data_IF_819081608995
#
_entry.id   IF_819081608995
#
_cell.length_a   1.000
_cell.length_b   1.000
_cell.length_c   1.000
_cell.angle_alpha   90.00
_cell.angle_beta   90.00
_cell.angle_gamma   90.00
#
_symmetry.space_group_name_H-M   'P 1'
#
loop_
_entity.id
_entity.type
_entity.pdbx_description
1 polymer ?
#
# COMPACT_ATOMS: atom_id res chain seq x y z
N UNK A 1 -4.62 -6.05 18.51
CA UNK A 1 -5.34 -6.69 16.86
C UNK A 1 -4.50 -6.64 16.41
N UNK A 2 -4.59 -7.27 14.90
CA UNK A 2 -3.97 -6.57 14.35
C UNK A 2 -4.29 -5.79 13.13
N UNK A 3 -5.93 -5.31 13.40
CA UNK A 3 -6.19 -3.83 12.58
C UNK A 3 -5.41 -2.69 13.06
N UNK A 4 -5.35 -2.78 14.74
CA UNK A 4 -4.71 -1.86 15.49
C UNK A 4 -3.38 -2.03 15.63
N UNK A 5 -2.44 -2.80 14.67
CA UNK A 5 -0.74 -2.76 14.43
C UNK A 5 -1.26 -2.19 13.31
N UNK A 6 -2.13 -1.91 11.68
CA UNK A 6 -2.05 -1.75 10.89
C UNK A 6 -2.44 -0.28 10.93
N UNK A 7 -3.53 0.44 11.98
CA UNK A 7 -4.09 1.93 12.16
C UNK A 7 -2.08 2.49 12.43
N UNK A 8 -1.48 1.89 13.59
CA UNK A 8 -0.43 2.08 14.05
C UNK A 8 0.90 2.35 12.59
N UNK A 9 0.78 1.61 12.15
CA UNK A 9 1.98 1.59 10.63
C UNK A 9 1.15 2.88 10.04
N UNK A 10 -0.11 2.87 9.61
CA UNK A 10 -0.62 3.77 9.07
C UNK A 10 -0.37 5.71 9.73
N UNK A 11 -0.95 5.57 10.80
CA UNK A 11 -0.54 7.01 11.76
C UNK A 11 0.85 7.71 11.14
N UNK A 12 1.84 6.32 11.73
CA UNK A 12 3.33 6.68 11.71
C UNK A 12 3.78 6.80 10.53
N UNK A 13 3.21 6.51 9.26
CA UNK A 13 3.57 6.44 7.90
C UNK A 13 3.29 8.06 7.46
N UNK A 14 2.10 8.36 8.19
CA UNK A 14 1.46 9.93 7.37
C UNK A 14 1.58 10.61 8.23
N UNK A 15 2.36 10.94 9.29
CA UNK A 15 3.15 11.72 9.94
C UNK A 15 4.55 12.25 9.32
N UNK A 16 4.75 11.14 8.77
CA UNK A 16 6.21 11.25 7.99
C UNK A 16 5.64 12.02 6.00
N UNK A 17 4.93 12.03 6.10
CA UNK A 17 4.18 12.37 4.55
C UNK A 17 4.43 10.95 3.69
N UNK A 18 4.32 9.74 4.21
CA UNK A 18 4.29 8.39 3.27
C UNK A 18 2.63 7.95 3.83
N UNK A 19 2.41 7.25 2.57
CA UNK A 19 1.54 6.40 2.73
C UNK A 19 1.80 5.07 2.14
N UNK A 20 0.96 4.14 3.03
CA UNK A 20 1.53 2.86 2.71
C UNK A 20 0.36 2.02 2.66
N UNK A 21 0.36 1.15 2.17
CA UNK A 21 -0.74 0.21 1.76
C UNK A 21 -0.86 -0.99 1.89
N UNK A 22 -1.57 -1.69 2.34
CA UNK A 22 -1.53 -3.76 2.40
C UNK A 22 -0.71 -3.85 0.88
N UNK A 23 0.45 -4.87 0.92
CA UNK A 23 0.51 -5.56 -0.46
C UNK A 23 0.76 -7.00 0.02
N UNK A 24 0.84 -7.68 0.59
CA UNK A 24 0.96 -9.13 0.64
C UNK A 24 0.48 -9.60 2.05
N UNK A 25 -0.24 -10.40 1.79
CA UNK A 25 -0.32 -11.64 4.01
C UNK A 25 0.47 -12.63 3.75
N UNK A 26 1.28 -13.19 4.34
CA UNK A 26 1.77 -14.23 4.23
C UNK A 26 1.55 -15.41 5.69
N UNK A 27 1.02 -16.28 5.55
CA UNK A 27 0.36 -17.84 6.17
C UNK A 27 1.13 -18.51 6.36
N UNK A 28 1.08 -18.98 7.71
CA UNK A 28 2.14 -20.44 7.80
C UNK A 28 0.91 -21.72 7.64
N UNK A 29 1.43 -22.74 7.25
CA UNK A 29 0.66 -24.03 6.53
C UNK A 29 -0.51 -24.53 7.56
N UNK A 30 -0.93 -23.45 8.76
CA UNK A 30 -2.25 -23.63 9.66
C UNK A 30 -2.95 -22.40 9.20
N UNK A 31 -2.76 -22.13 7.88
CA UNK A 31 -3.17 -21.17 7.77
C UNK A 31 -3.53 -19.39 8.45
N UNK A 32 -2.76 -18.96 9.63
CA UNK A 32 -2.40 -18.21 10.40
C UNK A 32 -1.56 -17.03 10.14
N UNK A 33 -2.28 -15.35 10.29
CA UNK A 33 -1.12 -14.65 9.53
C UNK A 33 0.38 -14.67 10.01
N UNK A 34 1.20 -14.36 9.46
CA UNK A 34 2.83 -14.78 10.33
C UNK A 34 3.37 -13.31 9.77
N UNK A 35 3.13 -12.27 8.38
CA UNK A 35 3.14 -11.51 7.87
C UNK A 35 2.31 -10.56 7.61
N UNK A 36 2.20 -9.33 7.44
CA UNK A 36 1.65 -8.30 6.33
C UNK A 36 2.85 -7.58 5.78
N UNK A 37 2.98 -7.63 4.57
CA UNK A 37 3.46 -6.60 4.03
C UNK A 37 3.27 -5.44 3.48
N UNK A 38 3.70 -4.12 3.52
CA UNK A 38 3.12 -2.93 3.65
C UNK A 38 3.65 -2.68 2.26
N UNK A 39 3.76 -1.70 1.28
CA UNK A 39 4.13 -1.10 0.21
C UNK A 39 3.68 0.53 0.48
N UNK A 40 4.79 1.85 0.41
CA UNK A 40 4.43 2.57 -0.14
C UNK A 40 3.32 2.84 -1.06
N UNK A 41 2.25 4.30 -0.74
CA UNK A 41 1.47 4.03 -2.00
C UNK A 41 1.91 5.12 -2.62
N UNK A 42 1.87 5.00 -4.08
CA UNK A 42 2.48 5.78 -5.41
C UNK A 42 0.95 6.48 -6.24
N UNK A 43 0.12 6.54 -5.01
CA UNK A 43 -1.14 7.47 -5.52
C UNK A 43 -0.45 8.80 -6.09
N UNK A 44 -1.03 9.27 -6.87
CA UNK A 44 -1.02 11.19 -7.52
C UNK A 44 0.63 10.37 -7.81
N UNK A 45 1.65 9.84 -7.89
CA UNK A 45 3.18 9.72 -8.60
C UNK A 45 2.50 9.65 -10.30
N UNK A 46 3.42 9.73 -10.80
CA UNK A 46 3.61 9.17 -12.42
C UNK A 46 3.72 7.76 -12.73
N UNK A 47 3.25 7.18 -13.52
CA UNK A 47 3.38 5.94 -13.98
C UNK A 47 4.29 5.89 -15.06
N UNK A 48 5.76 5.55 -14.66
CA UNK A 48 6.26 5.34 -15.35
C UNK A 48 6.40 4.01 -16.52
N UNK A 49 5.60 4.47 -17.57
CA UNK A 49 4.72 3.11 -18.90
C UNK A 49 4.57 3.99 -19.53
N UNK A 50 5.92 3.71 -20.60
CA UNK A 50 6.43 4.68 -21.87
C UNK A 50 5.15 4.78 -22.90
N UNK A 51 3.47 4.18 -22.98
CA UNK A 51 2.50 3.97 -23.78
C UNK A 51 1.51 4.56 -23.36
N UNK A 52 1.18 5.17 -21.76
CA UNK A 52 0.15 6.35 -21.17
C UNK A 52 0.10 7.48 -21.92
N UNK A 53 -1.16 7.77 -22.08
CA UNK A 53 -1.18 9.20 -22.08
C UNK A 53 -0.57 9.87 -20.63
N UNK A 54 -1.03 11.46 -20.93
CA UNK A 54 -0.50 12.13 -19.97
C UNK A 54 -1.29 12.27 -18.83
N UNK A 55 -3.07 12.39 -19.61
CA UNK A 55 -4.25 12.21 -18.39
C UNK A 55 -4.09 10.97 -17.51
N UNK A 56 -3.52 9.93 -18.31
CA UNK A 56 -3.79 8.56 -17.50
C UNK A 56 -2.34 8.19 -16.52
N UNK A 57 -1.47 9.43 -16.33
CA UNK A 57 -0.05 8.86 -15.72
C UNK A 57 -0.81 9.07 -14.57
N UNK A 58 -1.64 9.16 -13.92
CA UNK A 58 -1.38 9.41 -12.33
C UNK A 58 -2.04 7.83 -12.06
N UNK A 59 -1.11 7.59 -10.83
CA UNK A 59 -1.45 6.67 -10.24
C UNK A 59 -2.80 6.76 -9.37
N UNK A 60 -3.59 5.57 -9.57
CA UNK A 60 -4.75 5.42 -8.17
C UNK A 60 -4.33 4.80 -7.00
N UNK A 61 -4.72 5.16 -6.10
CA UNK A 61 -4.56 4.76 -4.86
C UNK A 61 -4.48 3.36 -4.64
N UNK A 62 -3.49 2.79 -4.20
CA UNK A 62 -3.55 0.74 -4.25
C UNK A 62 -4.57 0.56 -3.46
N UNK A 63 -5.07 -0.33 -3.79
CA UNK A 63 -6.91 -0.75 -3.00
C UNK A 63 -8.11 -0.02 -3.20
N UNK A 64 -8.12 1.25 -3.99
CA UNK A 64 -8.91 2.15 -4.23
C UNK A 64 -9.82 0.94 -5.31
N UNK A 65 -10.96 0.24 -4.99
CA UNK A 65 -11.81 -0.19 -6.17
C UNK A 65 -13.06 0.86 -6.40
#
# INVERSE_FOLDING_TARGET
SVDAAIDAIHKWTQSRRYDVSRQKIERNNDNEIRTILFACDRSGRPKNTRRIREEDRVRTLRGSK
#
